data_IF_317216072275
#
_entry.id   IF_317216072275
#
_cell.length_a   1.000
_cell.length_b   1.000
_cell.length_c   1.000
_cell.angle_alpha   90.00
_cell.angle_beta   90.00
_cell.angle_gamma   90.00
#
_symmetry.space_group_name_H-M   'P 1'
#
loop_
_entity.id
_entity.type
_entity.pdbx_description
1 polymer ?
#
# COMPACT_ATOMS: atom_id res chain seq x y z
N UNK A 1 -2.73 -18.32 1.80
CA UNK A 1 -3.21 -17.71 0.10
C UNK A 1 -2.16 -16.82 -0.37
N UNK A 2 -1.52 -16.98 -1.33
CA UNK A 2 -0.69 -16.30 -1.98
C UNK A 2 -1.00 -15.00 -1.69
N UNK A 3 -1.82 -14.07 -1.78
CA UNK A 3 -2.72 -12.91 -2.08
C UNK A 3 -2.66 -12.14 -0.34
N UNK A 4 -3.36 -13.32 0.48
CA UNK A 4 -3.42 -12.50 1.70
C UNK A 4 -2.07 -12.60 2.53
N UNK A 5 -1.07 -13.57 2.21
CA UNK A 5 0.13 -13.58 2.67
C UNK A 5 0.74 -12.11 1.87
N UNK A 6 1.01 -11.64 0.99
CA UNK A 6 1.42 -10.97 0.26
C UNK A 6 1.44 -9.63 1.07
N UNK A 7 -0.24 -9.28 0.97
CA UNK A 7 -0.61 -8.29 1.49
C UNK A 7 -0.38 -8.30 3.31
N UNK A 8 -0.12 -9.42 3.93
CA UNK A 8 0.23 -9.14 5.59
C UNK A 8 1.33 -9.09 5.61
N UNK A 9 2.63 -9.12 4.68
CA UNK A 9 3.86 -8.85 4.48
C UNK A 9 3.93 -7.20 4.10
N UNK A 10 2.95 -6.99 3.29
CA UNK A 10 3.37 -5.41 2.99
C UNK A 10 2.74 -4.43 4.01
N UNK A 11 1.91 -5.17 5.25
CA UNK A 11 0.91 -4.66 6.09
C UNK A 11 1.72 -4.66 6.96
N UNK A 12 3.41 -5.48 7.55
CA UNK A 12 3.54 -5.18 8.11
C UNK A 12 5.12 -3.91 7.70
N UNK A 13 5.41 -4.29 6.61
CA UNK A 13 6.33 -3.52 5.92
C UNK A 13 6.08 -1.73 6.21
N UNK A 14 4.74 -1.19 5.65
CA UNK A 14 4.20 -0.17 5.77
C UNK A 14 4.33 0.54 7.35
N UNK A 15 4.26 -0.43 8.64
CA UNK A 15 3.83 -0.24 9.63
C UNK A 15 5.40 -0.28 10.48
N UNK A 16 6.56 -0.66 10.04
CA UNK A 16 7.56 -0.11 10.59
C UNK A 16 8.27 1.31 9.61
N UNK A 17 8.18 2.21 10.32
CA UNK A 17 8.20 3.52 9.92
C UNK A 17 9.67 4.25 10.50
N UNK A 18 10.39 4.13 9.74
CA UNK A 18 11.67 4.97 9.62
C UNK A 18 11.22 6.97 9.76
N UNK A 19 11.39 7.65 10.99
CA UNK A 19 11.09 9.01 10.66
C UNK A 19 12.70 9.78 10.52
N UNK A 20 12.82 10.24 9.04
CA UNK A 20 13.76 10.94 8.32
C UNK A 20 14.14 11.94 9.77
N UNK A 21 15.67 12.25 9.59
CA UNK A 21 16.07 13.20 10.19
C UNK A 21 16.80 14.67 9.28
N UNK A 22 16.50 14.34 8.68
CA UNK A 22 17.17 15.57 7.66
C UNK A 22 16.27 15.47 6.36
N UNK A 23 16.82 16.10 5.57
CA UNK A 23 16.50 16.28 4.08
C UNK A 23 16.80 15.09 3.19
N UNK A 24 18.26 14.82 3.28
CA UNK A 24 19.24 13.51 2.61
C UNK A 24 17.94 12.37 2.87
N UNK A 25 17.44 11.71 4.12
CA UNK A 25 17.24 10.94 4.85
C UNK A 25 15.66 10.92 4.63
N UNK A 26 14.98 11.76 4.61
CA UNK A 26 13.42 11.92 3.84
C UNK A 26 13.43 11.67 2.56
N UNK A 27 14.43 12.35 2.22
CA UNK A 27 14.21 12.33 0.06
C UNK A 27 14.46 10.76 -0.11
N UNK A 28 16.00 9.67 0.98
CA UNK A 28 15.69 8.28 0.43
C UNK A 28 14.97 7.59 0.96
N UNK A 29 13.87 8.15 2.09
CA UNK A 29 12.50 7.53 2.45
C UNK A 29 11.37 7.28 1.68
N UNK A 30 11.45 8.77 0.59
CA UNK A 30 10.35 9.26 -0.29
C UNK A 30 10.63 7.97 -1.50
N UNK A 31 11.85 8.39 -1.93
CA UNK A 31 12.40 6.64 -2.86
C UNK A 31 11.89 5.85 -2.85
N UNK A 32 12.48 4.95 -1.64
CA UNK A 32 11.38 4.15 -1.04
C UNK A 32 9.82 3.39 -1.32
N UNK A 33 9.30 4.38 -0.53
CA UNK A 33 8.14 4.52 -0.70
C UNK A 33 7.56 4.92 -2.09
N UNK A 34 8.14 5.42 -3.15
CA UNK A 34 8.16 5.48 -4.57
C UNK A 34 7.64 3.90 -4.70
N UNK A 35 9.15 3.32 -4.57
CA UNK A 35 9.40 1.75 -4.82
C UNK A 35 8.20 0.58 -4.33
N UNK A 36 7.34 1.15 -3.10
CA UNK A 36 6.57 0.51 -2.53
C UNK A 36 5.61 0.47 -3.27
N UNK A 37 5.21 2.16 -3.26
CA UNK A 37 3.94 1.98 -3.98
C UNK A 37 3.86 1.35 -5.63
N UNK A 38 5.20 1.30 -6.02
CA UNK A 38 4.99 0.69 -7.60
C UNK A 38 5.05 -0.87 -7.60
N UNK A 39 5.05 -1.02 -6.53
CA UNK A 39 5.10 -2.71 -5.64
C UNK A 39 3.60 -2.90 -5.63
N UNK A 40 2.63 -2.06 -5.14
CA UNK A 40 1.58 -2.09 -4.79
C UNK A 40 0.52 -2.31 -6.26
N UNK A 41 1.00 -0.96 -7.20
CA UNK A 41 0.49 -0.91 -8.25
C UNK A 41 0.57 -2.13 -8.88
N UNK A 42 1.70 -2.67 -9.45
CA UNK A 42 1.87 -4.22 -10.17
C UNK A 42 1.10 -5.47 -9.53
N UNK A 43 1.13 -5.14 -8.05
CA UNK A 43 0.05 -6.11 -7.33
C UNK A 43 -1.49 -6.02 -7.67
N UNK A 44 -1.67 -4.89 -7.93
CA UNK A 44 -3.50 -4.63 -8.18
C UNK A 44 -3.72 -5.05 -9.35
N UNK A 45 -2.87 -4.77 -10.24
CA UNK A 45 -2.68 -5.55 -11.91
C UNK A 45 -2.90 -6.92 -11.71
N UNK A 46 -2.27 -7.70 -11.04
CA UNK A 46 -1.97 -9.27 -11.26
C UNK A 46 -2.64 -10.01 -10.32
N UNK A 47 -2.81 -9.31 -8.94
CA UNK A 47 -3.20 -10.05 -7.63
C UNK A 47 -4.44 -9.58 -7.53
N UNK A 48 -4.82 -8.67 -7.40
CA UNK A 48 -6.58 -8.73 -6.69
C UNK A 48 -7.20 -8.74 -7.66
N UNK A 49 -6.75 -7.99 -9.01
CA UNK A 49 -7.89 -8.43 -10.46
C UNK A 49 -7.91 -10.11 -10.55
N UNK A 50 -6.50 -10.51 -10.62
CA UNK A 50 -6.99 -12.14 -10.61
C UNK A 50 -7.90 -12.58 -9.79
N UNK A 51 -7.60 -12.48 -8.06
CA UNK A 51 -8.76 -12.90 -7.73
C UNK A 51 -10.23 -12.64 -7.70
N UNK A 52 -10.43 -10.88 -8.05
CA UNK A 52 -11.92 -10.84 -8.39
C UNK A 52 -12.77 -11.15 -9.78
N UNK A 53 -11.72 -11.31 -10.53
CA UNK A 53 -11.91 -12.34 -11.85
C UNK A 53 -12.32 -13.80 -11.23
N UNK A 54 -11.72 -14.52 -10.69
CA UNK A 54 -11.99 -15.58 -9.94
C UNK A 54 -13.31 -16.02 -9.27
N UNK A 55 -13.03 -14.83 -8.47
CA UNK A 55 -14.33 -14.71 -7.52
C UNK A 55 -15.64 -14.56 -8.50
N UNK A 56 -15.73 -13.74 -9.49
CA UNK A 56 -16.70 -13.10 -10.44
C UNK A 56 -17.27 -15.00 -10.99
N UNK A 57 -15.98 -16.13 -12.05
CA UNK A 57 -16.69 -16.81 -12.64
C UNK A 57 -17.26 -17.49 -11.47
N UNK A 58 -16.72 -18.25 -10.75
CA UNK A 58 -17.17 -19.15 -9.45
C UNK A 58 -18.70 -18.61 -8.77
N UNK A 59 -19.06 -17.56 -8.56
CA UNK A 59 -20.25 -17.04 -8.74
C UNK A 59 -21.50 -17.26 -10.04
N UNK A 60 -20.49 -17.01 -11.12
CA UNK A 60 -21.58 -16.63 -12.10
C UNK A 60 -21.99 -18.48 -12.60
N UNK A 61 -21.35 -19.54 -11.93
CA UNK A 61 -20.98 -20.83 -12.16
C UNK A 61 -22.18 -21.41 -11.25
N UNK A 62 -22.38 -20.77 -10.70
CA UNK A 62 -23.68 -21.12 -9.45
C UNK A 62 -23.24 -22.11 -8.18
N UNK A 63 -21.94 -21.76 -7.96
CA UNK A 63 -21.58 -22.45 -6.85
C UNK A 63 -21.47 -22.75 -5.56
N UNK A 64 -21.83 -24.13 -5.03
CA UNK A 64 -22.74 -23.63 -3.88
C UNK A 64 -21.84 -23.04 -2.73
N UNK A 65 -20.66 -22.65 -2.97
CA UNK A 65 -19.67 -21.85 -1.98
C UNK A 65 -19.78 -20.80 -1.87
N UNK A 66 -20.57 -19.89 -3.14
CA UNK A 66 -20.13 -18.58 -3.37
C UNK A 66 -20.98 -17.53 -2.18
N UNK A 67 -21.22 -17.65 -0.81
CA UNK A 67 -21.01 -16.75 0.37
C UNK A 67 -20.09 -16.66 0.59
N UNK A 68 -19.17 -17.80 1.00
CA UNK A 68 -18.08 -18.20 1.63
C UNK A 68 -17.11 -17.33 0.54
N UNK A 69 -16.95 -17.69 -0.50
CA UNK A 69 -16.33 -16.83 -1.44
C UNK A 69 -16.36 -15.44 -1.69
N UNK A 70 -17.82 -14.96 -1.55
CA UNK A 70 -17.57 -13.15 -1.48
C UNK A 70 -17.33 -12.37 -0.51
N UNK A 71 -17.55 -13.39 0.95
CA UNK A 71 -16.74 -13.08 2.31
C UNK A 71 -15.33 -12.60 2.31
N UNK A 72 -14.95 -13.83 1.38
CA UNK A 72 -13.18 -14.10 1.98
C UNK A 72 -12.52 -13.08 1.07
N UNK A 73 -13.23 -12.51 -0.40
CA UNK A 73 -12.83 -11.82 -0.88
C UNK A 73 -13.29 -9.80 -0.54
N UNK A 74 -14.47 -10.06 0.06
CA UNK A 74 -14.67 -8.95 0.64
C UNK A 74 -13.58 -8.31 1.97
N UNK A 75 -13.45 -9.82 2.90
CA UNK A 75 -12.21 -9.92 3.95
C UNK A 75 -10.95 -8.97 3.09
N UNK A 76 -10.26 -9.40 1.74
CA UNK A 76 -9.15 -9.36 1.13
C UNK A 76 -9.15 -8.25 0.85
N UNK A 77 -10.28 -7.45 0.00
CA UNK A 77 -10.54 -6.37 -0.65
C UNK A 77 -10.46 -5.20 0.47
N UNK A 78 -11.01 -5.59 1.96
CA UNK A 78 -11.09 -4.20 3.08
C UNK A 78 -9.08 -4.13 3.65
N UNK A 79 -8.68 -5.59 3.61
CA UNK A 79 -7.12 -5.75 3.56
C UNK A 79 -6.11 -4.66 2.86
N UNK A 80 -6.83 -4.87 1.18
CA UNK A 80 -6.09 -4.68 0.99
C UNK A 80 -6.24 -2.64 0.70
N UNK A 81 -7.71 -2.10 0.25
CA UNK A 81 -7.97 -0.81 1.00
C UNK A 81 -7.27 0.18 1.57
N UNK A 82 -7.02 -0.76 3.26
CA UNK A 82 -6.69 -0.39 4.35
C UNK A 82 -5.14 -0.05 4.12
N UNK A 83 -4.30 -0.64 3.24
CA UNK A 83 -3.28 -1.05 2.92
C UNK A 83 -2.23 -0.01 2.00
N UNK A 84 -3.39 0.37 0.86
CA UNK A 84 -3.44 1.50 0.04
C UNK A 84 -3.10 2.94 1.06
N UNK A 85 -4.26 3.10 1.76
CA UNK A 85 -4.58 4.35 2.23
C UNK A 85 -3.35 4.64 3.64
N UNK A 86 -2.74 2.92 4.25
CA UNK A 86 -1.40 3.61 4.99
C UNK A 86 -0.31 3.97 4.53
N UNK A 87 -0.16 3.36 2.99
CA UNK A 87 0.59 3.94 1.94
C UNK A 87 0.66 5.42 1.82
N UNK A 88 -0.67 5.95 1.39
CA UNK A 88 -0.84 7.15 0.95
C UNK A 88 -0.39 8.31 2.42
N UNK A 89 -1.08 7.56 3.56
CA UNK A 89 -0.69 8.53 4.45
C UNK A 89 0.65 8.59 5.19
N UNK A 90 1.69 7.45 4.98
CA UNK A 90 3.01 7.69 5.32
C UNK A 90 3.61 8.16 3.83
N UNK A 91 3.34 8.15 2.78
CA UNK A 91 3.84 9.13 1.59
C UNK A 91 3.48 10.94 2.35
N UNK A 92 2.73 10.74 2.71
CA UNK A 92 1.48 12.68 2.56
C UNK A 92 2.54 12.94 4.25
N UNK A 93 2.99 12.17 4.79
CA UNK A 93 3.99 12.58 5.94
C UNK A 93 5.28 12.77 5.72
N UNK A 94 5.86 11.88 4.56
CA UNK A 94 6.87 12.11 4.38
C UNK A 94 7.39 13.50 3.28
N UNK A 95 6.35 14.07 2.55
CA UNK A 95 6.42 14.75 2.07
C UNK A 95 6.39 15.73 2.61
N UNK A 96 5.46 15.80 3.59
CA UNK A 96 5.20 17.16 4.74
C UNK A 96 6.77 17.32 5.28
N UNK A 97 7.38 16.77 5.64
CA UNK A 97 8.79 16.66 6.38
C UNK A 97 9.93 17.09 5.46
N UNK A 98 9.62 17.06 4.24
CA UNK A 98 10.51 17.05 2.87
C UNK A 98 10.15 18.57 3.10
N UNK A 99 9.00 18.95 2.76
CA UNK A 99 8.78 20.54 2.83
C UNK A 99 9.40 21.31 3.96
N UNK A 100 8.82 21.22 4.91
CA UNK A 100 9.60 21.53 6.53
C UNK A 100 11.10 21.50 6.54
N UNK A 101 12.00 20.47 5.89
CA UNK A 101 13.22 20.61 6.00
C UNK A 101 13.70 21.70 4.98
N UNK A 102 13.20 21.81 3.77
CA UNK A 102 13.49 22.79 2.99
C UNK A 102 13.33 24.40 3.01
N UNK A 103 12.27 24.22 3.89
CA UNK A 103 11.81 25.65 4.25
C UNK A 103 12.79 26.15 5.58
N UNK A 104 13.46 25.47 6.52
CA UNK A 104 14.36 25.47 7.29
C UNK A 104 15.93 25.82 6.53
N UNK A 105 16.07 24.89 5.61
CA UNK A 105 17.59 25.06 4.56
C UNK A 105 17.45 26.50 4.23
N UNK A 106 16.43 27.03 3.86
CA UNK A 106 16.09 28.30 3.21
C UNK A 106 16.49 29.19 3.52
N UNK A 107 15.63 29.01 5.15
CA UNK A 107 15.93 30.57 5.89
C UNK A 107 17.04 30.74 6.70
N UNK A 108 18.05 29.30 7.00
CA UNK A 108 19.69 29.22 6.64
C UNK A 108 20.06 29.79 5.82
N UNK A 109 20.06 29.77 4.77
CA UNK A 109 20.97 30.19 3.35
C UNK A 109 20.63 31.44 3.23
N UNK A 110 19.37 32.24 3.56
CA UNK A 110 19.33 33.67 3.48
C UNK A 110 19.58 34.53 4.26
#
# INVERSE_FOLDING_TARGET
DVVESWIADKEVQVRNEDHGRDLSSVSTLLTKQETFDAGLAAFDQEGIQSITQLKDQLIEAGHNQSPAINKRHEDVMKRWNNLQAASDARKQRLLRMQDQFRQIEDLFLA
#
